data_IF_386776918124
#
_entry.id   IF_386776918124
#
_cell.length_a   1.000
_cell.length_b   1.000
_cell.length_c   1.000
_cell.angle_alpha   90.00
_cell.angle_beta   90.00
_cell.angle_gamma   90.00
#
_symmetry.space_group_name_H-M   'P 1'
#
loop_
_entity.id
_entity.type
_entity.pdbx_description
1 polymer ?
#
# COMPACT_ATOMS: atom_id res chain seq x y z
N UNK A 1 45.57 -8.28 -3.79
CA UNK A 1 45.01 -9.20 -3.04
C UNK A 1 44.77 -10.27 -4.18
N UNK A 2 44.12 -11.70 -3.58
CA UNK A 2 44.40 -13.22 -4.72
C UNK A 2 43.06 -12.76 -5.39
N UNK A 3 42.63 -13.21 -6.35
CA UNK A 3 41.13 -13.28 -7.43
C UNK A 3 40.41 -13.94 -6.43
N UNK A 4 41.01 -15.05 -6.01
CA UNK A 4 39.69 -15.86 -4.95
C UNK A 4 39.22 -14.60 -3.98
N UNK A 5 40.56 -14.09 -2.96
CA UNK A 5 39.78 -13.49 -2.29
C UNK A 5 39.01 -12.54 -2.70
N UNK A 6 39.22 -11.72 -4.01
CA UNK A 6 38.75 -10.65 -4.36
C UNK A 6 36.80 -11.19 -4.70
N UNK A 7 36.83 -12.42 -5.51
CA UNK A 7 35.70 -13.43 -5.68
C UNK A 7 34.55 -12.99 -4.60
N UNK A 8 35.28 -13.78 -3.10
CA UNK A 8 34.86 -13.69 -2.05
C UNK A 8 34.34 -12.54 -1.49
N UNK A 9 35.12 -11.84 -1.65
CA UNK A 9 34.61 -10.70 -1.03
C UNK A 9 33.37 -9.86 -1.55
N UNK A 10 33.39 -9.74 -2.93
CA UNK A 10 32.74 -9.22 -3.67
C UNK A 10 31.36 -9.97 -3.25
N UNK A 11 31.15 -11.05 -3.42
CA UNK A 11 30.45 -12.24 -2.85
C UNK A 11 29.11 -11.35 -1.60
N UNK A 12 30.22 -11.44 -0.75
CA UNK A 12 30.05 -11.15 0.44
C UNK A 12 28.94 -9.73 0.73
N UNK A 13 29.41 -8.73 0.02
CA UNK A 13 29.17 -7.31 -0.26
C UNK A 13 27.88 -7.33 -0.80
N UNK A 14 27.94 -8.29 -2.29
CA UNK A 14 26.43 -8.24 -3.01
C UNK A 14 25.17 -9.11 -1.68
N UNK A 15 25.86 -10.34 -1.27
CA UNK A 15 24.78 -10.89 -0.55
C UNK A 15 24.11 -9.88 0.64
N UNK A 16 24.93 -9.32 1.55
CA UNK A 16 24.84 -7.92 2.23
C UNK A 16 24.24 -6.96 1.45
N UNK A 17 23.92 -6.33 0.86
CA UNK A 17 23.28 -5.90 0.15
C UNK A 17 22.01 -6.03 -0.15
N UNK A 18 21.87 -7.26 -0.86
CA UNK A 18 20.75 -7.85 -0.55
C UNK A 18 19.86 -8.24 0.37
N UNK A 19 20.79 -8.66 1.80
CA UNK A 19 19.67 -8.98 2.54
C UNK A 19 19.67 -7.64 3.53
N UNK A 20 20.34 -6.95 3.60
CA UNK A 20 19.93 -4.99 3.85
C UNK A 20 19.07 -4.95 3.08
N UNK A 21 18.63 -4.85 1.72
CA UNK A 21 17.21 -4.12 1.13
C UNK A 21 15.94 -5.10 1.28
N UNK A 22 16.40 -6.23 1.82
CA UNK A 22 14.90 -7.35 2.43
C UNK A 22 14.48 -6.88 4.04
N UNK A 23 15.63 -6.63 4.30
CA UNK A 23 15.42 -5.47 5.89
C UNK A 23 14.89 -4.80 5.75
N UNK A 24 15.05 -3.83 4.72
CA UNK A 24 14.47 -2.33 5.19
C UNK A 24 13.31 -2.55 4.37
N UNK A 25 12.68 -3.31 3.63
CA UNK A 25 11.43 -4.03 3.16
C UNK A 25 10.27 -4.09 3.99
N UNK A 26 10.71 -5.18 5.18
CA UNK A 26 10.25 -5.79 6.40
C UNK A 26 9.86 -4.30 7.58
N UNK A 27 11.22 -3.84 7.52
CA UNK A 27 10.45 -2.82 8.51
C UNK A 27 9.53 -1.48 8.13
N UNK A 28 9.77 -1.35 6.69
CA UNK A 28 8.84 -0.38 5.95
C UNK A 28 7.39 -1.03 6.53
N UNK A 29 7.41 -2.43 6.10
CA UNK A 29 6.11 -3.04 5.83
C UNK A 29 5.76 -2.64 7.55
N UNK A 30 6.58 -3.18 8.42
CA UNK A 30 5.83 -3.22 9.84
C UNK A 30 5.58 -1.88 10.42
N UNK A 31 6.21 -0.60 9.75
CA UNK A 31 5.91 0.78 10.74
C UNK A 31 4.84 0.94 9.56
N UNK A 32 4.23 0.16 8.59
CA UNK A 32 3.23 0.61 7.78
C UNK A 32 2.07 0.39 7.99
N UNK A 33 2.24 -1.69 8.77
CA UNK A 33 0.74 -1.57 9.80
C UNK A 33 1.07 -1.10 10.97
N UNK A 34 1.98 -0.81 11.29
CA UNK A 34 1.78 0.26 12.84
C UNK A 34 1.04 1.53 12.49
N UNK A 35 1.11 2.29 11.50
CA UNK A 35 0.34 3.05 10.93
C UNK A 35 -1.00 3.21 10.78
N UNK A 36 -1.11 2.15 10.49
CA UNK A 36 -2.68 1.59 10.20
C UNK A 36 -3.43 1.09 11.00
N UNK A 37 -3.12 0.29 11.62
CA UNK A 37 -3.56 0.17 12.81
C UNK A 37 -3.67 1.15 13.90
N UNK A 38 -3.06 2.05 14.38
CA UNK A 38 -2.73 2.73 15.42
C UNK A 38 -3.40 4.34 15.16
N UNK A 39 -2.85 4.73 13.74
CA UNK A 39 -2.64 6.48 13.18
C UNK A 39 -4.07 6.30 12.10
N UNK A 40 -3.94 5.29 11.38
CA UNK A 40 -5.06 5.52 9.81
C UNK A 40 -6.06 4.37 10.19
N UNK A 41 -7.11 4.44 11.33
CA UNK A 41 -7.82 3.57 11.55
C UNK A 41 -8.93 3.33 10.31
N UNK A 42 -9.02 4.38 9.32
CA UNK A 42 -10.01 4.05 8.28
C UNK A 42 -9.18 2.86 7.31
N UNK A 43 -7.90 3.32 7.26
CA UNK A 43 -7.29 2.34 6.38
C UNK A 43 -7.52 0.94 6.30
N UNK A 44 -7.77 0.31 7.70
CA UNK A 44 -8.09 -1.38 7.81
C UNK A 44 -9.77 -1.38 7.54
N UNK A 45 -10.60 -0.52 7.47
CA UNK A 45 -11.64 -0.68 6.49
C UNK A 45 -12.00 -1.98 5.31
N UNK A 46 -12.35 -3.25 5.47
CA UNK A 46 -12.82 -4.07 4.64
C UNK A 46 -14.54 -3.62 4.34
N UNK A 47 -14.09 -2.89 2.93
CA UNK A 47 -15.09 -2.40 2.34
C UNK A 47 -15.43 -3.58 1.00
N UNK A 48 -16.50 -3.97 1.95
CA UNK A 48 -17.48 -5.40 1.51
C UNK A 48 -17.84 -4.29 -0.36
N UNK A 49 -17.81 -4.62 -1.08
CA UNK A 49 -18.25 -4.30 -2.40
C UNK A 49 -19.60 -5.30 -2.97
N UNK A 50 -20.93 -3.94 -2.95
CA UNK A 50 -22.14 -4.24 -3.10
C UNK A 50 -21.86 -5.28 -4.22
N UNK A 51 -22.42 -6.39 -4.80
CA UNK A 51 -22.08 -7.41 -6.02
C UNK A 51 -23.13 -7.35 -7.03
N UNK A 52 -23.50 -5.41 -6.89
CA UNK A 52 -24.68 -5.68 -8.11
C UNK A 52 -23.43 -4.24 -8.91
N UNK A 53 -23.07 -5.00 -10.07
CA UNK A 53 -22.08 -3.94 -11.18
C UNK A 53 -21.62 -5.28 -12.22
N UNK A 54 -22.18 -4.55 -13.10
CA UNK A 54 -22.84 -3.36 -13.87
C UNK A 54 -24.59 -3.73 -13.50
N UNK A 55 -25.15 -2.79 -12.75
CA UNK A 55 -26.51 -3.04 -12.48
C UNK A 55 -27.45 -2.90 -13.55
N UNK A 56 -27.80 -3.97 -14.35
CA UNK A 56 -28.96 -4.36 -15.44
C UNK A 56 -30.02 -3.11 -15.25
N UNK A 57 -29.97 -2.49 -15.71
CA UNK A 57 -31.14 -1.71 -16.37
C UNK A 57 -32.95 -2.07 -15.58
N UNK A 58 -32.55 -3.83 -15.34
CA UNK A 58 -33.83 -4.41 -15.54
C UNK A 58 -33.55 -5.20 -14.54
N UNK A 59 -34.20 -5.77 -13.38
CA UNK A 59 -34.30 -6.67 -12.07
C UNK A 59 -34.81 -8.07 -13.21
N UNK A 60 -34.45 -8.94 -12.45
CA UNK A 60 -34.91 -10.55 -12.96
C UNK A 60 -35.73 -11.37 -11.75
N UNK A 61 -36.89 -11.51 -12.42
CA UNK A 61 -37.75 -11.66 -11.37
C UNK A 61 -37.76 -13.21 -10.96
N UNK A 62 -38.59 -13.79 -9.95
CA UNK A 62 -38.20 -15.40 -9.65
C UNK A 62 -38.73 -16.03 -10.88
N UNK A 63 -39.81 -15.40 -11.89
CA UNK A 63 -40.09 -16.43 -13.15
C UNK A 63 -39.12 -16.16 -14.07
N UNK A 64 -37.97 -15.40 -14.31
CA UNK A 64 -37.19 -15.33 -15.40
C UNK A 64 -37.81 -13.65 -16.42
N UNK A 65 -38.78 -13.25 -15.83
CA UNK A 65 -39.46 -12.15 -16.68
C UNK A 65 -38.06 -10.67 -16.30
N UNK A 66 -37.87 -9.60 -16.82
CA UNK A 66 -36.75 -8.46 -16.66
C UNK A 66 -38.00 -7.59 -16.00
N UNK A 67 -38.30 -6.68 -15.57
CA UNK A 67 -38.70 -5.76 -15.26
C UNK A 67 -37.73 -4.18 -15.21
N UNK A 68 -37.90 -3.45 -15.57
CA UNK A 68 -37.37 -1.80 -15.60
C UNK A 68 -37.06 -1.56 -14.50
N UNK A 69 -36.16 -1.40 -13.96
CA UNK A 69 -35.49 -0.72 -12.27
C UNK A 69 -36.37 0.86 -12.55
N UNK A 70 -37.06 0.83 -11.40
CA UNK A 70 -37.46 2.12 -11.14
C UNK A 70 -36.49 3.31 -11.08
N UNK A 71 -36.80 4.62 -11.52
CA UNK A 71 -36.09 5.81 -11.64
C UNK A 71 -35.76 6.36 -9.97
N UNK A 72 -36.46 5.77 -9.41
CA UNK A 72 -36.42 5.78 -7.56
C UNK A 72 -35.14 4.69 -7.25
N UNK A 73 -35.05 3.20 -7.97
CA UNK A 73 -34.33 2.29 -7.76
C UNK A 73 -32.82 2.47 -8.10
N UNK A 74 -32.90 3.14 -8.99
CA UNK A 74 -31.77 3.49 -10.11
C UNK A 74 -30.95 4.64 -9.51
N UNK A 75 -31.32 5.74 -8.43
CA UNK A 75 -31.00 6.47 -7.72
C UNK A 75 -30.61 5.91 -6.38
N UNK A 76 -31.61 5.66 -5.77
CA UNK A 76 -30.76 4.47 -4.55
C UNK A 76 -29.19 3.95 -4.81
N UNK A 77 -29.37 3.01 -5.70
CA UNK A 77 -28.31 2.43 -6.56
C UNK A 77 -26.83 3.65 -6.65
N UNK A 78 -27.26 4.23 -7.47
CA UNK A 78 -26.13 5.24 -7.96
C UNK A 78 -25.97 5.74 -6.81
N UNK A 79 -26.77 6.53 -5.21
CA UNK A 79 -26.40 7.03 -4.24
C UNK A 79 -25.01 6.06 -3.56
N UNK A 80 -25.35 4.65 -3.24
CA UNK A 80 -25.15 3.74 -2.73
C UNK A 80 -23.59 3.74 -2.87
N UNK A 81 -23.62 3.86 -4.77
CA UNK A 81 -22.01 3.59 -5.14
C UNK A 81 -21.02 4.85 -4.84
N UNK A 82 -21.73 5.95 -5.21
CA UNK A 82 -20.87 7.07 -4.78
C UNK A 82 -20.16 7.36 -3.05
N UNK A 83 -21.64 6.68 -2.53
CA UNK A 83 -20.62 6.55 -1.06
C UNK A 83 -19.46 5.55 -0.68
N UNK A 84 -19.86 4.36 -1.74
CA UNK A 84 -18.81 3.18 -1.38
C UNK A 84 -17.24 3.92 -2.02
N UNK A 85 -17.68 4.62 -3.47
CA UNK A 85 -16.52 5.34 -4.00
C UNK A 85 -15.85 5.85 -3.41
N UNK A 86 -16.53 7.24 -2.49
CA UNK A 86 -16.08 8.06 -1.49
C UNK A 86 -15.22 7.47 -0.48
N UNK A 87 -16.01 6.28 0.23
CA UNK A 87 -15.21 5.64 1.79
C UNK A 87 -14.01 4.65 1.23
N UNK A 88 -13.91 4.40 -0.10
CA UNK A 88 -13.08 3.70 -0.41
C UNK A 88 -11.99 4.76 -1.06
N UNK A 89 -12.24 5.65 -1.87
CA UNK A 89 -11.19 6.82 -1.62
C UNK A 89 -10.67 7.54 -0.56
N UNK A 90 -11.13 7.40 0.57
CA UNK A 90 -10.76 7.78 1.33
C UNK A 90 -10.06 6.50 2.40
N UNK A 91 -10.01 5.42 2.70
CA UNK A 91 -9.45 4.21 3.06
C UNK A 91 -8.03 4.08 1.95
N UNK A 92 -8.19 4.30 0.67
CA UNK A 92 -6.72 4.60 -0.47
C UNK A 92 -6.16 5.18 0.30
N UNK A 93 -6.73 6.68 0.28
CA UNK A 93 -5.34 8.00 0.88
C UNK A 93 -4.95 7.66 2.06
N UNK A 94 -5.64 6.64 3.10
CA UNK A 94 -5.07 6.61 4.21
C UNK A 94 -3.76 5.39 4.05
N UNK A 95 -4.37 4.33 3.63
CA UNK A 95 -3.08 3.57 2.86
C UNK A 95 -1.93 3.60 2.49
N UNK A 96 -2.19 4.76 0.98
CA UNK A 96 -1.02 5.77 0.73
C UNK A 96 -0.33 6.22 1.37
N UNK A 97 -0.93 7.23 2.33
CA UNK A 97 -0.12 7.81 3.66
C UNK A 97 0.49 7.46 4.32
N UNK A 98 -0.08 6.01 4.95
CA UNK A 98 0.84 5.24 5.96
C UNK A 98 2.02 4.64 4.97
N UNK A 99 2.10 4.15 4.30
CA UNK A 99 3.07 3.55 3.43
C UNK A 99 4.09 4.76 3.05
N UNK A 100 3.71 5.98 2.45
CA UNK A 100 4.23 6.61 2.41
C UNK A 100 5.47 7.47 3.61
N UNK A 101 4.56 7.73 4.82
CA UNK A 101 5.41 7.71 6.17
C UNK A 101 6.09 6.76 6.24
N UNK A 102 5.45 5.49 6.31
CA UNK A 102 6.38 4.96 7.33
C UNK A 102 7.87 4.34 6.46
N UNK A 103 8.08 4.41 4.76
CA UNK A 103 9.23 5.17 3.71
C UNK A 103 10.06 5.68 4.67
N UNK A 104 9.36 6.90 4.74
CA UNK A 104 10.19 8.06 5.23
C UNK A 104 10.94 8.11 6.78
N UNK A 105 10.02 7.37 7.71
CA UNK A 105 10.45 6.49 8.84
C UNK A 105 11.38 6.10 8.95
N UNK A 106 11.85 5.41 7.82
CA UNK A 106 13.05 4.29 8.07
C UNK A 106 13.88 4.59 7.07
N UNK A 107 13.41 5.44 5.59
CA UNK A 107 14.23 5.49 4.89
C UNK A 107 15.40 7.21 5.51
N UNK A 108 14.66 7.70 6.15
CA UNK A 108 15.51 9.03 6.36
C UNK A 108 16.27 9.10 7.17
N UNK A 109 16.55 7.76 8.23
CA UNK A 109 17.73 7.72 9.59
C UNK A 109 19.09 6.92 8.88
N UNK A 110 18.46 5.91 7.82
CA UNK A 110 19.18 5.16 6.80
C UNK A 110 19.93 6.06 6.05
N UNK A 111 19.21 7.09 5.24
CA UNK A 111 20.05 8.29 4.58
C UNK A 111 20.79 9.26 5.44
N UNK A 112 20.52 9.56 7.04
CA UNK A 112 21.19 10.55 6.93
C UNK A 112 22.12 9.75 8.26
N UNK A 113 22.59 8.06 8.25
CA UNK A 113 23.83 7.55 8.62
C UNK A 113 24.92 8.04 7.70
N UNK A 114 24.38 6.96 6.19
CA UNK A 114 25.55 6.67 4.97
C UNK A 114 25.80 8.10 4.48
N UNK A 115 24.99 9.26 5.35
CA UNK A 115 25.68 10.91 4.54
C UNK A 115 26.80 11.36 5.33
N UNK A 116 26.21 11.00 6.46
CA UNK A 116 27.34 11.75 7.89
C UNK A 116 28.36 10.94 7.70
N UNK A 117 28.55 9.40 6.97
CA UNK A 117 29.81 8.26 7.00
C UNK A 117 30.93 9.07 5.84
N UNK A 118 29.95 9.56 4.90
CA UNK A 118 30.95 10.06 3.79
C UNK A 118 31.18 11.22 4.30
N UNK A 119 30.52 12.10 4.65
CA UNK A 119 31.04 13.69 5.07
C UNK A 119 32.62 13.25 6.08
N UNK A 120 32.73 12.47 7.17
CA UNK A 120 33.41 12.44 7.92
C UNK A 120 34.78 11.47 7.22
N UNK A 121 34.24 11.05 5.93
CA UNK A 121 35.69 10.09 4.96
C UNK A 121 36.21 11.43 3.90
N UNK A 122 35.48 12.72 4.09
CA UNK A 122 36.35 13.85 3.34
C UNK A 122 36.70 14.62 4.24
N UNK A 123 36.81 14.97 5.52
CA UNK A 123 37.52 15.61 6.26
C UNK A 123 38.33 14.66 6.69
N UNK A 124 38.97 13.63 6.57
CA UNK A 124 40.31 12.89 6.82
C UNK A 124 40.91 13.24 5.50
#
# INVERSE_FOLDING_TARGET
MDRKELIRTLYLYLFSLIGLVVVVMGLVQLVDLGLKVFVFKKADQVLIYPERFPVPAVKTLPDQTTEELTLEEQEKIQKEQLEYQTKQREADRERNAANALAMILVGTPLFLYHWKIIQKDKKS
#
